data_IF_092451923630
#
_entry.id   IF_092451923630
#
_cell.length_a   1.000
_cell.length_b   1.000
_cell.length_c   1.000
_cell.angle_alpha   90.00
_cell.angle_beta   90.00
_cell.angle_gamma   90.00
#
_symmetry.space_group_name_H-M   'P 1'
#
loop_
_entity.id
_entity.type
_entity.pdbx_description
1 polymer ?
#
# COMPACT_ATOMS: atom_id res chain seq x y z
N UNK A 1 15.49 1.87 -2.77
CA UNK A 1 16.04 0.62 -2.15
C UNK A 1 15.28 -0.06 -1.76
N UNK A 2 13.48 0.52 -1.51
CA UNK A 2 12.72 -0.98 -1.35
C UNK A 2 12.82 -2.08 -2.73
N UNK A 3 12.77 -1.86 -3.92
CA UNK A 3 12.64 -2.63 -4.86
C UNK A 3 14.10 -3.83 -5.07
N UNK A 4 15.11 -2.92 -4.36
CA UNK A 4 16.11 -3.71 -4.79
C UNK A 4 16.33 -4.58 -3.28
N UNK A 5 15.81 -4.24 -2.16
CA UNK A 5 15.82 -5.23 -0.98
C UNK A 5 14.65 -5.80 -1.90
N UNK A 6 13.32 -6.18 -1.94
CA UNK A 6 12.47 -6.91 -2.44
C UNK A 6 12.75 -7.86 -3.83
N UNK A 7 13.26 -6.97 -4.33
CA UNK A 7 13.57 -7.72 -5.91
C UNK A 7 11.81 -8.52 -6.41
N UNK A 8 12.44 -8.25 -7.76
CA UNK A 8 10.85 -8.61 -8.61
C UNK A 8 9.98 -9.56 -8.30
N UNK A 9 10.70 -11.01 -7.05
CA UNK A 9 9.64 -11.72 -6.44
C UNK A 9 8.48 -11.19 -5.36
N UNK A 10 9.46 -10.43 -4.70
CA UNK A 10 8.86 -10.02 -2.96
C UNK A 10 7.92 -9.39 -3.66
N UNK A 11 8.06 -8.10 -4.73
CA UNK A 11 7.43 -7.38 -5.35
C UNK A 11 6.06 -7.82 -5.92
N UNK A 12 6.08 -8.77 -6.41
CA UNK A 12 5.13 -9.53 -7.09
C UNK A 12 4.11 -10.71 -5.92
N UNK A 13 5.07 -10.85 -4.64
CA UNK A 13 4.41 -11.69 -3.56
C UNK A 13 3.67 -10.81 -3.32
N UNK A 14 4.05 -9.14 -3.06
CA UNK A 14 3.21 -8.22 -1.72
C UNK A 14 1.61 -7.84 -2.55
N UNK A 15 2.17 -7.70 -4.47
CA UNK A 15 0.92 -7.59 -5.32
C UNK A 15 0.26 -8.25 -5.52
N UNK A 16 0.53 -9.31 -5.46
CA UNK A 16 -0.60 -10.70 -5.14
C UNK A 16 -1.48 -10.68 -3.91
N UNK A 17 -0.35 -10.26 -3.00
CA UNK A 17 -0.96 -10.97 -1.38
C UNK A 17 -2.19 -9.53 -1.49
N UNK A 18 -1.77 -8.37 -1.69
CA UNK A 18 -3.13 -7.00 -1.72
C UNK A 18 -4.08 -7.52 -2.87
N UNK A 19 -4.07 -8.17 -3.83
CA UNK A 19 -4.94 -8.58 -5.37
C UNK A 19 -5.56 -9.51 -4.83
N UNK A 20 -5.39 -10.00 -3.58
CA UNK A 20 -6.05 -11.92 -3.15
C UNK A 20 -6.72 -11.12 -1.97
N UNK A 21 -6.18 -10.10 -1.45
CA UNK A 21 -7.72 -9.86 -0.36
C UNK A 21 -8.36 -8.79 -0.76
N UNK A 22 -8.44 -7.85 -1.61
CA UNK A 22 -9.00 -7.43 -2.62
C UNK A 22 -10.24 -8.12 -3.12
N UNK A 23 -9.60 -9.46 -3.83
CA UNK A 23 -10.43 -10.62 -4.58
C UNK A 23 -11.37 -11.10 -3.38
N UNK A 24 -10.91 -11.16 -2.20
CA UNK A 24 -11.78 -11.94 -0.77
C UNK A 24 -12.83 -11.39 -0.50
N UNK A 25 -12.95 -9.66 -0.51
CA UNK A 25 -13.42 -8.50 -0.05
C UNK A 25 -14.52 -8.40 -1.36
N UNK A 26 -14.39 -8.83 -2.63
CA UNK A 26 -15.18 -8.56 -3.25
C UNK A 26 -16.28 -9.95 -3.58
N UNK A 27 -15.32 -11.42 -2.99
CA UNK A 27 -16.02 -12.39 -2.93
C UNK A 27 -17.48 -12.59 -1.89
N UNK A 28 -16.57 -11.81 -0.87
CA UNK A 28 -17.34 -11.50 0.26
C UNK A 28 -18.98 -10.79 0.18
N UNK A 29 -18.86 -9.65 -1.13
CA UNK A 29 -19.63 -8.11 -1.59
C UNK A 29 -20.61 -9.33 -2.29
N UNK A 30 -20.49 -10.09 -3.52
CA UNK A 30 -21.20 -10.58 -4.54
C UNK A 30 -21.86 -11.65 -3.92
N UNK A 31 -21.50 -12.23 -2.54
CA UNK A 31 -22.26 -13.97 -1.91
C UNK A 31 -23.76 -12.73 -1.25
N UNK A 32 -22.87 -11.49 -1.12
CA UNK A 32 -24.19 -10.45 -0.24
C UNK A 32 -25.29 -10.12 -1.04
N UNK A 33 -25.00 -10.02 -2.51
CA UNK A 33 -25.82 -9.35 -3.52
C UNK A 33 -25.12 -7.67 -3.65
N UNK A 34 -23.73 -7.52 -3.19
CA UNK A 34 -23.56 -6.30 -3.49
C UNK A 34 -22.00 -6.52 -4.48
N UNK A 35 -22.54 -6.19 -6.04
CA UNK A 35 -21.70 -6.05 -7.19
C UNK A 35 -21.16 -4.96 -7.33
N UNK A 36 -19.51 -4.58 -7.10
CA UNK A 36 -18.52 -3.41 -7.13
C UNK A 36 -19.04 -3.16 -8.45
N UNK A 37 -18.56 -1.95 -9.08
CA UNK A 37 -18.85 -1.20 -10.12
C UNK A 37 -17.62 -2.08 -10.94
N UNK A 38 -17.96 -2.09 -12.17
CA UNK A 38 -16.53 -2.82 -13.42
C UNK A 38 -16.69 -4.04 -13.03
N UNK A 39 -15.63 -4.66 -13.87
CA UNK A 39 -15.42 -6.05 -13.95
C UNK A 39 -13.92 -6.39 -13.37
N UNK A 40 -13.19 -5.68 -13.38
CA UNK A 40 -11.69 -5.47 -12.89
C UNK A 40 -10.90 -4.47 -12.11
N UNK A 41 -10.25 -5.22 -11.25
CA UNK A 41 -9.88 -4.43 -10.50
C UNK A 41 -7.91 -4.98 -9.90
N UNK A 42 -7.34 -4.24 -9.34
CA UNK A 42 -6.36 -4.43 -8.60
C UNK A 42 -6.30 -4.52 -7.11
N UNK A 43 -6.15 -3.39 -6.29
CA UNK A 43 -6.60 -3.40 -5.03
C UNK A 43 -7.49 -2.59 -4.52
N UNK A 44 -8.25 -1.72 -5.68
CA UNK A 44 -9.34 -0.71 -4.93
C UNK A 44 -10.47 -1.06 -6.07
N UNK A 45 -12.02 -0.95 -5.52
CA UNK A 45 -13.07 -1.30 -5.91
C UNK A 45 -13.83 -0.15 -5.40
N UNK A 46 -15.48 0.14 -6.29
CA UNK A 46 -16.05 1.18 -5.70
C UNK A 46 -17.36 0.04 -5.73
N UNK A 47 -18.24 0.31 -4.75
CA UNK A 47 -19.70 -0.18 -4.46
C UNK A 47 -20.30 1.17 -4.12
N UNK A 48 -21.87 0.52 -4.61
CA UNK A 48 -23.23 1.36 -4.40
C UNK A 48 -24.09 1.14 -3.50
N UNK A 49 -24.36 1.72 -2.62
CA UNK A 49 -25.13 1.37 -1.22
C UNK A 49 -26.04 2.33 -1.20
N UNK A 50 -27.43 1.91 -1.93
CA UNK A 50 -28.51 2.84 -1.67
C UNK A 50 -28.80 2.96 -0.46
N UNK A 51 -28.51 4.24 -0.13
CA UNK A 51 -29.76 4.84 1.20
C UNK A 51 -28.93 4.06 2.64
N UNK A 52 -28.13 3.21 2.49
CA UNK A 52 -27.02 2.77 3.59
C UNK A 52 -25.40 3.32 3.36
N UNK A 53 -25.09 3.91 2.15
CA UNK A 53 -23.61 4.43 2.26
C UNK A 53 -23.26 5.63 3.57
N UNK A 54 -23.98 6.51 4.18
CA UNK A 54 -23.79 6.84 5.16
C UNK A 54 -23.25 6.25 6.72
N UNK A 55 -24.36 4.88 6.53
CA UNK A 55 -23.98 3.94 7.72
C UNK A 55 -22.77 2.68 7.83
N UNK A 56 -22.54 2.94 6.37
CA UNK A 56 -21.46 1.98 6.03
C UNK A 56 -20.05 2.77 6.46
N UNK A 57 -19.82 4.08 6.09
CA UNK A 57 -19.08 4.86 6.36
C UNK A 57 -18.64 5.26 7.89
N UNK A 58 -19.89 5.14 8.56
CA UNK A 58 -19.75 5.36 9.94
C UNK A 58 -19.29 4.44 10.98
N UNK A 59 -19.67 3.18 10.53
CA UNK A 59 -19.83 2.07 11.16
C UNK A 59 -17.95 1.59 10.71
N UNK A 60 -17.50 1.87 9.44
CA UNK A 60 -15.90 1.88 9.25
C UNK A 60 -15.35 2.56 10.18
N UNK A 61 -15.67 4.10 10.06
CA UNK A 61 -14.79 5.05 10.75
C UNK A 61 -14.86 4.42 12.54
N UNK A 62 -16.13 4.28 13.15
CA UNK A 62 -15.80 3.39 14.38
C UNK A 62 -14.89 2.67 14.67
N UNK A 63 -14.29 1.74 13.73
CA UNK A 63 -13.44 0.78 13.53
C UNK A 63 -11.80 1.19 13.14
N UNK A 64 -11.95 2.35 13.11
CA UNK A 64 -10.56 2.94 12.52
C UNK A 64 -10.23 2.94 11.02
N UNK A 65 -11.43 2.71 10.45
CA UNK A 65 -11.21 2.93 8.61
C UNK A 65 -11.75 3.46 8.24
N UNK A 66 -10.95 4.78 7.27
CA UNK A 66 -11.17 5.89 6.49
C UNK A 66 -11.75 4.89 4.84
N UNK A 67 -13.06 5.34 4.35
CA UNK A 67 -13.26 4.94 3.26
C UNK A 67 -13.55 5.85 2.16
N UNK A 68 -13.20 6.15 1.03
CA UNK A 68 -13.45 7.00 -0.22
C UNK A 68 -14.74 7.32 -0.33
N UNK A 69 -15.92 8.68 0.11
CA UNK A 69 -17.28 8.78 0.19
C UNK A 69 -17.08 9.23 -1.24
N UNK A 70 -18.25 9.04 -2.67
CA UNK A 70 -18.22 9.14 -3.85
C UNK A 70 -19.80 9.62 -3.63
N UNK A 71 -19.83 10.39 -5.31
CA UNK A 71 -21.22 10.93 -5.54
C UNK A 71 -22.35 9.88 -5.72
N UNK A 72 -23.30 10.02 -5.03
CA UNK A 72 -24.76 8.88 -5.70
C UNK A 72 -24.72 7.75 -4.74
N UNK A 73 -24.39 8.28 -3.56
CA UNK A 73 -23.97 6.82 -2.06
C UNK A 73 -22.89 5.65 -2.58
N UNK A 74 -22.12 5.89 -3.56
CA UNK A 74 -20.27 5.47 -3.74
C UNK A 74 -19.68 5.50 -3.06
N UNK A 75 -19.26 4.23 -2.62
CA UNK A 75 -17.95 4.07 -1.77
C UNK A 75 -17.06 3.31 -2.12
N UNK A 76 -15.81 4.23 -2.57
CA UNK A 76 -14.12 3.45 -3.07
C UNK A 76 -13.53 3.10 -1.75
N UNK A 77 -13.33 1.55 -2.18
CA UNK A 77 -12.26 0.93 -1.09
C UNK A 77 -11.31 0.77 -1.84
N UNK A 78 -9.97 0.54 -0.82
CA UNK A 78 -8.34 0.79 -1.27
C UNK A 78 -7.59 0.10 -0.40
N UNK A 79 -7.44 -1.44 -0.98
CA UNK A 79 -6.64 -2.05 0.42
C UNK A 79 -5.14 -2.00 -0.20
N UNK A 80 -4.42 -1.89 0.73
CA UNK A 80 -3.03 -2.08 0.46
C UNK A 80 -1.66 -3.27 1.22
N UNK A 81 -0.47 -2.70 1.25
CA UNK A 81 0.61 -3.91 1.56
C UNK A 81 0.18 -4.12 2.89
N UNK A 82 -0.22 -3.17 3.73
CA UNK A 82 -0.37 -3.23 5.32
C UNK A 82 -1.96 -4.39 6.01
N UNK A 83 -2.85 -3.98 4.63
CA UNK A 83 -3.95 -4.92 4.77
C UNK A 83 -3.83 -6.76 5.07
N UNK A 84 -4.77 -6.83 6.05
CA UNK A 84 -4.61 -8.56 6.66
C UNK A 84 -6.20 -9.06 6.21
N UNK A 85 -6.41 -10.25 6.65
CA UNK A 85 -6.91 -11.02 6.07
C UNK A 85 -8.16 -10.63 7.27
N UNK A 86 -7.72 -10.10 8.56
CA UNK A 86 -8.95 -9.06 9.77
C UNK A 86 -9.18 -7.86 9.01
N UNK A 87 -8.85 -7.28 8.66
CA UNK A 87 -8.96 -5.95 7.94
C UNK A 87 -10.73 -6.43 7.03
N UNK A 88 -10.05 -6.88 6.25
CA UNK A 88 -11.31 -7.95 5.17
C UNK A 88 -12.84 -7.89 5.56
N UNK A 89 -12.61 -8.47 6.51
CA UNK A 89 -13.62 -9.51 7.80
C UNK A 89 -14.46 -8.08 8.45
N UNK A 90 -13.23 -7.21 8.49
CA UNK A 90 -13.85 -6.07 9.64
C UNK A 90 -14.71 -5.18 8.85
N UNK A 91 -14.19 -5.22 7.53
CA UNK A 91 -15.05 -4.24 6.29
C UNK A 91 -16.09 -4.67 6.04
N UNK A 92 -16.38 -6.27 6.01
CA UNK A 92 -17.23 -7.29 5.29
C UNK A 92 -18.50 -6.95 6.78
N UNK A 93 -17.76 -7.39 8.05
CA UNK A 93 -19.00 -7.40 8.92
C UNK A 93 -19.67 -5.53 9.15
N UNK A 94 -18.91 -4.35 8.76
CA UNK A 94 -19.44 -3.38 8.84
C UNK A 94 -20.48 -3.10 8.03
N UNK A 95 -21.07 -4.18 6.63
CA UNK A 95 -22.14 -4.36 6.00
C UNK A 95 -23.14 -5.45 6.99
N UNK A 96 -22.68 -5.82 7.68
CA UNK A 96 -23.31 -7.12 8.53
C UNK A 96 -22.89 -8.10 7.27
N UNK A 97 -21.79 -8.61 6.65
CA UNK A 97 -21.67 -9.81 5.59
C UNK A 97 -20.69 -10.80 6.35
N UNK A 98 -20.55 -11.57 5.76
CA UNK A 98 -20.21 -12.57 6.30
C UNK A 98 -19.21 -13.02 5.05
N UNK A 99 -17.49 -13.52 5.54
CA UNK A 99 -16.54 -14.03 4.49
C UNK A 99 -16.81 -14.58 3.71
N UNK A 100 -16.53 -14.72 2.72
CA UNK A 100 -16.07 -15.59 1.60
C UNK A 100 -15.27 -16.56 1.76
N UNK A 101 -15.69 -17.54 1.17
CA UNK A 101 -14.47 -18.80 1.18
C UNK A 101 -13.26 -18.75 0.08
N UNK A 102 -13.47 -17.77 -1.14
CA UNK A 102 -13.14 -17.94 -2.31
C UNK A 102 -12.02 -16.40 -2.89
N UNK A 103 -11.83 -16.27 -3.54
CA UNK A 103 -10.89 -15.17 -4.13
C UNK A 103 -11.70 -14.62 -5.65
N UNK A 104 -11.80 -13.36 -5.66
CA UNK A 104 -12.51 -13.42 -7.14
C UNK A 104 -11.44 -12.54 -7.83
N UNK A 105 -11.47 -13.51 -9.07
CA UNK A 105 -10.26 -13.19 -10.23
C UNK A 105 -10.39 -11.79 -11.03
N UNK A 106 -9.79 -10.25 -10.43
CA UNK A 106 -10.14 -9.28 -11.20
C UNK A 106 -9.28 -9.00 -11.94
N UNK A 107 -7.48 -9.36 -12.58
CA UNK A 107 -6.98 -8.79 -13.67
C UNK A 107 -7.57 -9.74 -15.03
N UNK A 108 -8.15 -9.35 -15.93
CA UNK A 108 -8.46 -10.61 -16.69
C UNK A 108 -7.02 -11.02 -17.45
N UNK A 109 -6.95 -12.37 -18.03
CA UNK A 109 -6.00 -13.17 -18.67
C UNK A 109 -5.24 -12.50 -19.59
N UNK A 110 -5.69 -11.80 -20.36
CA UNK A 110 -4.70 -10.70 -21.30
C UNK A 110 -4.35 -9.43 -20.75
N UNK A 111 -4.39 -9.37 -19.61
CA UNK A 111 -3.74 -7.85 -19.09
C UNK A 111 -2.85 -8.24 -17.63
N UNK A 112 -2.32 -10.02 -17.82
CA UNK A 112 -1.62 -10.30 -16.83
C UNK A 112 0.21 -10.14 -17.08
N UNK A 113 0.40 -9.32 -16.68
CA UNK A 113 2.24 -8.89 -17.13
C UNK A 113 2.67 -10.22 -17.13
N UNK A 114 3.45 -10.64 -18.49
CA UNK A 114 4.07 -11.93 -19.08
C UNK A 114 5.59 -11.27 -19.09
N UNK A 115 5.72 -10.05 -18.97
CA UNK A 115 7.06 -10.00 -19.42
C UNK A 115 7.92 -10.20 -17.55
N UNK A 116 9.36 -10.05 -18.12
CA UNK A 116 10.60 -9.87 -16.92
C UNK A 116 9.94 -8.73 -16.23
N UNK A 117 11.28 -8.11 -14.95
CA UNK A 117 11.28 -6.85 -14.67
C UNK A 117 12.31 -6.91 -13.23
N UNK A 118 13.03 -5.62 -13.44
CA UNK A 118 14.42 -5.63 -12.46
C UNK A 118 15.92 -6.43 -12.57
N UNK A 119 15.37 -6.90 -14.23
CA UNK A 119 16.87 -8.23 -14.34
C UNK A 119 17.87 -7.63 -14.13
N UNK A 120 17.85 -6.11 -13.85
CA UNK A 120 19.31 -5.80 -13.30
C UNK A 120 19.77 -6.47 -11.65
N UNK A 121 21.01 -6.86 -12.17
CA UNK A 121 21.72 -8.25 -10.79
C UNK A 121 21.80 -7.26 -9.60
N UNK A 122 21.60 -5.73 -9.80
CA UNK A 122 21.19 -4.80 -8.07
C UNK A 122 20.07 -5.32 -7.57
N UNK A 123 19.08 -5.79 -8.09
CA UNK A 123 17.61 -5.95 -8.06
C UNK A 123 17.63 -7.59 -7.20
N UNK A 124 18.84 -8.49 -7.37
CA UNK A 124 18.85 -9.84 -6.86
C UNK A 124 20.04 -9.74 -5.62
N UNK A 125 20.74 -9.10 -5.46
CA UNK A 125 22.03 -9.09 -4.48
C UNK A 125 21.80 -9.19 -2.80
N UNK A 126 21.00 -8.21 -2.77
CA UNK A 126 20.82 -7.80 -1.37
C UNK A 126 19.62 -7.79 -0.83
N UNK A 127 18.82 -8.92 -0.49
CA UNK A 127 17.70 -9.28 0.02
C UNK A 127 17.83 -9.41 1.37
N UNK A 128 18.96 -9.80 2.01
CA UNK A 128 19.10 -10.49 3.58
C UNK A 128 19.33 -8.76 4.23
N UNK A 129 18.85 -8.53 4.81
CA UNK A 129 18.89 -6.84 6.16
C UNK A 129 20.53 -6.78 5.92
N UNK A 130 21.31 -7.78 6.53
CA UNK A 130 23.45 -7.71 6.50
C UNK A 130 23.77 -7.21 5.22
N UNK A 131 23.23 -7.75 4.32
CA UNK A 131 23.77 -7.00 2.68
C UNK A 131 23.30 -5.84 2.36
N UNK A 132 22.30 -5.35 2.49
CA UNK A 132 21.44 -4.17 2.68
C UNK A 132 21.78 -3.07 2.89
N UNK A 133 22.47 -3.57 4.65
CA UNK A 133 22.92 -2.65 5.17
C UNK A 133 24.38 -1.87 4.84
N UNK A 134 25.07 -3.44 4.70
CA UNK A 134 26.48 -3.28 3.88
C UNK A 134 26.65 -2.60 2.32
N UNK A 135 25.16 -2.37 1.56
CA UNK A 135 25.41 -1.95 0.33
C UNK A 135 24.68 -0.20 0.76
N UNK A 136 23.90 -0.21 1.75
CA UNK A 136 23.48 1.52 1.68
C UNK A 136 25.40 1.66 2.08
N UNK A 137 25.84 1.58 3.21
CA UNK A 137 27.06 2.00 3.50
C UNK A 137 28.07 2.15 2.68
N UNK A 138 28.00 1.34 1.64
CA UNK A 138 28.98 1.31 0.80
C UNK A 138 29.26 2.46 -0.34
N UNK A 139 27.68 2.65 -0.58
CA UNK A 139 27.31 3.71 -1.16
C UNK A 139 27.42 5.26 -0.79
N UNK A 140 26.75 5.28 0.78
CA UNK A 140 27.04 6.62 1.48
C UNK A 140 28.94 7.06 1.81
N UNK A 141 29.14 6.06 1.96
CA UNK A 141 31.02 6.07 1.75
C UNK A 141 31.09 6.73 0.31
N UNK A 142 31.14 6.89 -0.67
CA UNK A 142 31.16 7.47 -1.73
C UNK A 142 30.68 8.61 -2.01
N UNK A 143 30.29 9.09 -1.04
CA UNK A 143 29.58 10.78 -1.05
C UNK A 143 30.09 11.64 0.11
N UNK A 144 30.57 13.04 -0.08
CA UNK A 144 30.96 13.92 1.16
C UNK A 144 29.57 14.25 1.00
N UNK A 145 29.49 14.62 2.23
CA UNK A 145 28.28 15.45 3.09
C UNK A 145 28.28 16.22 4.65
N UNK A 146 27.67 16.30 4.99
CA UNK A 146 27.72 17.50 5.91
C UNK A 146 28.26 16.99 7.60
N UNK A 147 28.46 15.35 7.19
CA UNK A 147 28.74 14.82 8.32
C UNK A 147 30.51 14.83 8.38
N UNK A 148 30.96 15.05 7.88
CA UNK A 148 32.30 15.01 6.89
C UNK A 148 32.92 16.07 7.03
N UNK A 149 32.17 17.38 6.60
CA UNK A 149 32.99 19.00 5.55
C UNK A 149 31.98 19.60 5.84
N UNK A 150 32.23 21.24 5.95
CA UNK A 150 31.14 22.18 5.22
C UNK A 150 31.50 22.12 3.90
N UNK A 151 29.99 22.29 3.15
CA UNK A 151 29.39 22.33 1.74
C UNK A 151 29.51 23.56 1.55
N UNK A 152 30.16 24.10 0.96
CA UNK A 152 30.19 26.16 0.79
C UNK A 152 29.63 26.07 -0.60
N UNK A 153 28.24 25.49 -0.67
CA UNK A 153 27.73 26.15 -2.31
C UNK A 153 26.69 27.20 -2.35
N UNK A 154 27.19 28.12 -3.26
CA UNK A 154 26.62 30.14 -2.82
C UNK A 154 24.55 29.68 -3.57
N UNK A 155 24.36 30.11 -2.76
CA UNK A 155 22.79 30.17 -2.70
C UNK A 155 22.03 28.63 -2.44
N UNK A 156 22.82 27.79 -1.91
CA UNK A 156 21.99 26.24 -1.62
C UNK A 156 21.92 26.58 -0.18
N UNK A 157 22.01 27.55 0.49
CA UNK A 157 22.09 27.50 2.16
C UNK A 157 22.36 26.27 2.83
N UNK A 158 23.76 25.41 2.82
CA UNK A 158 23.74 24.35 3.30
C UNK A 158 24.08 24.59 4.79
N UNK A 159 22.95 24.90 5.85
CA UNK A 159 23.28 24.59 7.01
C UNK A 159 22.83 23.59 7.74
N UNK A 160 22.94 23.79 9.03
CA UNK A 160 22.26 22.33 10.20
C UNK A 160 21.53 22.19 9.64
N UNK A 161 20.95 20.86 9.70
CA UNK A 161 19.78 20.03 9.83
C UNK A 161 19.58 19.93 11.04
N UNK A 162 19.32 19.77 11.98
CA UNK A 162 18.87 19.41 13.54
C UNK A 162 18.45 17.66 13.49
N UNK A 163 19.20 16.99 14.25
CA UNK A 163 18.83 16.04 14.70
C UNK A 163 17.19 15.69 15.34
N UNK A 164 17.15 16.94 16.34
CA UNK A 164 15.97 17.56 17.13
C UNK A 164 14.21 17.74 15.83
N UNK A 165 14.87 18.71 15.03
CA UNK A 165 13.79 19.11 14.08
C UNK A 165 13.73 17.79 12.91
N UNK A 166 14.18 16.56 13.01
CA UNK A 166 14.32 15.92 11.80
C UNK A 166 13.62 14.55 12.06
N UNK A 167 13.72 14.26 13.72
CA UNK A 167 13.31 13.02 14.76
C UNK A 167 11.61 13.27 14.17
N UNK A 168 10.62 14.30 14.19
CA UNK A 168 9.16 13.89 14.28
C UNK A 168 8.78 13.69 12.72
N UNK A 169 9.73 13.90 11.43
CA UNK A 169 9.52 13.57 10.19
C UNK A 169 8.88 12.09 10.29
N UNK A 170 9.50 11.49 10.70
CA UNK A 170 9.37 9.83 10.81
C UNK A 170 8.32 9.38 12.26
N UNK A 171 7.50 10.10 12.81
CA UNK A 171 6.91 9.77 13.98
C UNK A 171 5.32 9.09 13.11
N UNK A 172 4.80 8.26 13.57
CA UNK A 172 3.58 7.81 13.02
C UNK A 172 2.33 8.76 12.89
N UNK A 173 2.14 9.52 13.89
CA UNK A 173 1.60 10.63 13.90
C UNK A 173 1.35 11.67 12.72
N UNK A 174 2.26 11.60 11.92
CA UNK A 174 2.81 12.44 11.41
C UNK A 174 3.39 11.98 10.18
N UNK A 175 3.88 10.92 10.02
CA UNK A 175 4.13 10.38 8.56
C UNK A 175 3.15 9.26 8.23
N UNK A 176 2.14 8.97 8.95
CA UNK A 176 1.41 7.84 8.48
C UNK A 176 -0.24 8.14 8.51
N UNK A 177 -0.42 9.52 8.21
CA UNK A 177 -2.10 10.10 7.62
C UNK A 177 -2.07 9.92 6.55
N UNK A 178 -3.11 9.30 5.75
CA UNK A 178 -2.95 9.73 4.62
C UNK A 178 -3.63 11.39 4.47
N UNK A 179 -2.88 12.20 2.95
CA UNK A 179 -3.66 13.52 3.24
C UNK A 179 -5.18 13.72 2.57
#
# INVERSE_FOLDING_TARGET
MYAVYHGPRGLREIANRVHGLTGRLVDGLRKAGVEPEGEHFFDTITITLEGRAEEFLRAAEDRGYNLRSLDGGRIGIALDETATTDDVNALLQCLELVPGDGTAEGIPAGMRRQSTFLDEEVFHRYHSETEMMRYLRRLEGKDLALNESMISLGSCTMKLNAASEMIPVTWAEVGTIHP
#
